data_IF_116742661835
#
_entry.id   IF_116742661835
#
_cell.length_a   1.000
_cell.length_b   1.000
_cell.length_c   1.000
_cell.angle_alpha   90.00
_cell.angle_beta   90.00
_cell.angle_gamma   90.00
#
_symmetry.space_group_name_H-M   'P 1'
#
loop_
_entity.id
_entity.type
_entity.pdbx_description
1 polymer ?
#
# COMPACT_ATOMS: atom_id res chain seq x y z
N UNK A 1 12.17 -4.35 7.11
CA UNK A 1 11.27 -4.38 8.08
C UNK A 1 12.18 -3.85 9.47
N UNK A 2 12.86 -4.88 10.00
CA UNK A 2 13.74 -4.18 11.45
C UNK A 2 13.76 -2.52 10.94
N UNK A 3 14.65 -2.03 9.77
CA UNK A 3 15.34 -0.59 9.63
C UNK A 3 13.90 0.25 9.49
N UNK A 4 12.56 0.20 8.82
CA UNK A 4 11.55 0.74 8.97
C UNK A 4 11.33 1.05 10.88
N UNK A 5 11.32 -0.08 11.21
CA UNK A 5 10.96 -0.20 12.73
C UNK A 5 12.44 1.33 13.64
N UNK A 6 12.94 0.49 13.15
CA UNK A 6 13.82 1.66 13.93
C UNK A 6 14.12 2.81 13.97
N UNK A 7 13.40 3.63 12.54
CA UNK A 7 13.43 4.91 12.35
C UNK A 7 12.29 5.35 12.83
N UNK A 8 10.38 4.49 13.52
CA UNK A 8 9.47 5.10 13.91
C UNK A 8 9.76 5.52 15.27
N UNK A 9 10.84 5.50 15.68
CA UNK A 9 10.74 5.94 17.57
C UNK A 9 10.39 4.97 18.63
N UNK A 10 10.29 5.07 19.77
CA UNK A 10 10.13 3.88 20.46
C UNK A 10 8.88 3.39 20.48
N UNK A 11 8.01 4.54 21.05
CA UNK A 11 6.21 4.46 21.05
C UNK A 11 6.05 4.23 20.08
N UNK A 12 5.99 4.88 18.52
CA UNK A 12 5.54 4.19 17.29
C UNK A 12 5.91 2.50 16.91
N UNK A 13 6.58 2.31 17.62
CA UNK A 13 7.26 1.09 16.87
C UNK A 13 6.74 0.29 17.67
N UNK A 14 6.49 0.65 19.22
CA UNK A 14 5.48 -0.54 20.09
C UNK A 14 3.82 -0.26 19.66
N UNK A 15 3.78 0.87 19.41
CA UNK A 15 2.47 0.70 19.08
C UNK A 15 2.10 -0.07 17.70
N UNK A 16 3.13 -0.31 16.33
CA UNK A 16 2.90 -0.81 15.13
C UNK A 16 3.56 -2.19 15.32
N UNK A 17 4.14 -3.19 16.37
CA UNK A 17 4.02 -4.07 16.69
C UNK A 17 2.92 -4.45 17.53
N UNK A 18 2.37 -3.90 18.43
CA UNK A 18 1.35 -4.11 19.00
C UNK A 18 0.27 -4.16 18.17
N UNK A 19 -0.38 -3.22 17.27
CA UNK A 19 -1.22 -3.26 16.27
C UNK A 19 -1.26 -4.70 15.41
N UNK A 20 0.21 -5.09 14.70
CA UNK A 20 0.20 -6.30 13.81
C UNK A 20 -0.30 -7.33 14.39
N UNK A 21 0.28 -7.80 16.41
CA UNK A 21 0.36 -8.65 17.46
C UNK A 21 -1.32 -9.23 17.27
N UNK A 22 -2.28 -8.19 16.81
CA UNK A 22 -3.22 -9.15 16.95
C UNK A 22 -3.94 -9.65 15.62
N UNK A 23 -4.49 -10.90 15.56
CA UNK A 23 -4.65 -11.80 15.08
C UNK A 23 -6.27 -11.44 14.13
N UNK A 24 -5.78 -10.63 13.20
CA UNK A 24 -6.74 -9.67 11.76
C UNK A 24 -5.72 -10.17 10.91
N UNK A 25 -6.03 -10.38 9.56
CA UNK A 25 -5.16 -10.49 8.45
C UNK A 25 -5.25 -8.70 7.52
N UNK A 26 -6.29 -8.12 8.17
CA UNK A 26 -6.35 -6.76 8.00
C UNK A 26 -5.42 -5.73 8.48
N UNK A 27 -4.52 -6.51 9.50
CA UNK A 27 -3.83 -5.58 10.14
C UNK A 27 -2.29 -5.81 9.38
N UNK A 28 -2.25 -7.04 8.97
CA UNK A 28 -1.33 -7.65 8.17
C UNK A 28 -0.95 -6.64 7.02
N UNK A 29 -2.22 -6.15 6.25
CA UNK A 29 -2.42 -6.04 5.25
C UNK A 29 -1.89 -4.26 5.27
N UNK A 30 -2.25 -3.95 6.61
CA UNK A 30 -2.34 -2.71 6.77
C UNK A 30 -0.48 -2.51 7.02
N UNK A 31 0.16 -3.39 7.59
CA UNK A 31 1.72 -3.31 7.84
C UNK A 31 2.20 -3.44 6.38
N UNK A 32 1.93 -3.70 5.28
CA UNK A 32 2.16 -3.84 4.49
C UNK A 32 2.48 -3.30 3.35
N UNK A 33 1.36 -2.25 3.86
CA UNK A 33 1.14 -1.26 2.81
C UNK A 33 2.21 0.01 3.51
N UNK A 34 2.30 0.47 4.88
CA UNK A 34 2.99 0.48 5.78
C UNK A 34 4.57 0.46 4.94
N UNK A 35 4.87 -0.45 4.73
CA UNK A 35 6.62 -0.70 4.48
C UNK A 35 6.31 -0.59 3.17
N UNK A 36 5.42 -0.61 2.11
CA UNK A 36 5.20 -0.19 0.61
C UNK A 36 5.34 1.31 1.10
N UNK A 37 4.60 2.02 1.57
CA UNK A 37 4.71 3.91 1.68
C UNK A 37 6.74 4.12 2.05
N UNK A 38 7.08 3.01 2.74
CA UNK A 38 8.36 3.49 3.27
C UNK A 38 9.40 3.40 2.27
N UNK A 39 9.06 2.24 1.61
CA UNK A 39 9.82 2.12 0.77
C UNK A 39 10.02 2.90 -0.24
N UNK A 40 9.11 3.38 -1.02
CA UNK A 40 9.04 4.05 -1.78
C UNK A 40 9.07 5.58 -1.99
N UNK A 41 8.42 5.84 -0.58
CA UNK A 41 8.96 7.21 -0.22
C UNK A 41 9.99 7.70 0.49
N UNK A 42 10.37 7.10 1.98
CA UNK A 42 11.51 6.90 2.39
C UNK A 42 12.86 6.59 1.51
N UNK A 43 12.74 5.41 0.87
CA UNK A 43 13.67 4.45 0.77
C UNK A 43 14.58 5.33 -0.55
N UNK A 44 13.79 4.92 -1.46
CA UNK A 44 14.03 4.89 -3.05
C UNK A 44 12.70 5.23 -3.72
N UNK A 45 12.20 6.59 -4.14
CA UNK A 45 11.29 6.99 -4.82
C UNK A 45 11.47 6.83 -6.46
N UNK A 46 12.66 5.83 -7.14
CA UNK A 46 12.64 5.37 -8.28
C UNK A 46 11.20 4.35 -8.74
N UNK A 47 11.26 4.79 -9.75
CA UNK A 47 10.19 3.98 -10.63
C UNK A 47 10.35 2.36 -10.52
N UNK A 48 11.83 1.68 -10.68
CA UNK A 48 12.36 0.39 -10.58
C UNK A 48 11.98 0.05 -9.41
N UNK A 49 12.22 0.96 -8.39
CA UNK A 49 11.88 0.16 -6.73
C UNK A 49 10.47 0.02 -6.40
N UNK A 50 9.57 1.25 -7.01
CA UNK A 50 8.10 1.15 -6.84
C UNK A 50 7.61 -0.39 -7.66
N UNK A 51 7.87 -0.63 -8.68
CA UNK A 51 7.48 -1.57 -9.45
C UNK A 51 8.48 -3.31 -9.03
N UNK A 52 9.25 -3.13 -8.34
CA UNK A 52 9.53 -3.90 -7.59
C UNK A 52 8.71 -4.36 -6.46
N UNK A 53 8.85 -3.42 -5.47
CA UNK A 53 7.66 -3.49 -4.69
C UNK A 53 6.45 -3.73 -4.57
N UNK A 54 5.93 -3.28 -5.62
CA UNK A 54 4.33 -4.01 -6.22
C UNK A 54 4.31 -5.22 -6.19
N UNK A 55 5.27 -5.72 -7.16
CA UNK A 55 5.86 -7.59 -7.61
C UNK A 55 6.00 -8.26 -6.32
N UNK A 56 6.64 -7.80 -5.39
CA UNK A 56 7.17 -8.87 -4.27
C UNK A 56 5.61 -8.53 -3.58
N UNK A 57 5.04 -7.38 -3.11
CA UNK A 57 3.49 -7.49 -2.72
C UNK A 57 2.16 -8.18 -3.02
N UNK A 58 2.79 -8.10 -4.36
CA UNK A 58 1.34 -9.12 -5.31
C UNK A 58 1.53 -10.74 -5.39
N UNK A 59 3.04 -10.81 -5.52
CA UNK A 59 3.37 -12.21 -5.18
C UNK A 59 2.76 -12.82 -3.82
N UNK A 60 3.31 -12.57 -2.66
CA UNK A 60 2.66 -12.67 -1.18
C UNK A 60 1.29 -12.32 -0.71
N UNK A 61 0.77 -11.71 -2.23
CA UNK A 61 -1.03 -12.25 -1.77
C UNK A 61 -1.82 -10.85 -0.94
N UNK A 62 -0.26 -9.62 -1.02
CA UNK A 62 -0.96 -8.38 -0.27
C UNK A 62 -1.71 -7.88 -1.32
N UNK A 63 -2.69 -6.73 -0.95
CA UNK A 63 -3.28 -5.91 -2.37
C UNK A 63 -1.81 -4.76 -2.28
N UNK A 64 -1.40 -4.40 -3.31
CA UNK A 64 -0.09 -3.52 -4.05
C UNK A 64 -0.61 -2.27 -4.08
N UNK A 65 -1.79 -1.95 -3.37
CA UNK A 65 -2.52 -0.30 -3.79
C UNK A 65 -2.45 0.35 -2.74
N UNK A 66 -2.24 0.94 -2.55
CA UNK A 66 -2.63 2.47 -0.98
C UNK A 66 -3.82 2.65 -1.21
N UNK A 67 -4.75 2.39 -0.43
CA UNK A 67 -5.94 3.17 0.15
C UNK A 67 -5.51 4.64 1.00
N UNK A 68 -6.50 5.28 1.51
CA UNK A 68 -6.40 6.31 2.59
C UNK A 68 -6.42 6.36 3.82
N UNK A 69 -6.69 5.02 4.29
CA UNK A 69 -6.66 4.24 5.38
C UNK A 69 -5.07 4.19 6.09
N UNK A 70 -4.73 3.08 4.79
CA UNK A 70 -2.97 2.80 4.68
C UNK A 70 -2.08 4.04 5.02
N UNK A 71 -2.21 4.89 4.37
CA UNK A 71 -1.51 6.36 3.99
C UNK A 71 -1.93 7.20 5.52
N UNK A 72 -2.81 6.88 6.41
CA UNK A 72 -2.98 7.41 7.75
C UNK A 72 -2.69 6.86 8.83
N UNK A 73 -2.30 5.47 8.40
CA UNK A 73 -1.69 4.75 9.62
C UNK A 73 -0.07 5.04 9.31
N UNK A 74 0.04 5.00 8.44
CA UNK A 74 1.86 5.28 7.72
C UNK A 74 2.10 6.77 8.25
N UNK A 75 0.94 7.72 7.95
CA UNK A 75 1.47 8.81 8.54
C UNK A 75 1.59 8.78 10.48
N UNK A 76 0.53 7.87 11.21
CA UNK A 76 0.81 7.86 12.43
C UNK A 76 2.30 6.79 12.91
N UNK A 77 2.51 6.28 12.04
CA UNK A 77 3.60 5.29 12.37
C UNK A 77 4.77 5.36 12.41
N UNK A 78 4.85 6.49 11.12
CA UNK A 78 5.98 7.43 11.20
C UNK A 78 6.21 8.77 11.11
N UNK A 79 5.29 9.17 12.02
CA UNK A 79 5.34 10.58 12.62
C UNK A 79 6.73 11.04 13.24
N UNK A 80 7.54 10.03 13.35
CA UNK A 80 9.24 10.63 14.17
C UNK A 80 10.03 11.39 12.84
N UNK A 81 9.88 10.79 11.67
CA UNK A 81 10.23 11.49 10.28
C UNK A 81 9.18 12.72 9.83
N UNK A 82 8.17 12.82 10.69
CA UNK A 82 7.62 13.98 10.17
C UNK A 82 7.27 14.31 8.46
N UNK A 83 6.61 13.22 8.18
CA UNK A 83 6.56 12.95 6.30
C UNK A 83 5.12 14.31 6.19
N UNK A 84 5.60 15.26 5.25
CA UNK A 84 4.61 15.78 4.62
C UNK A 84 3.42 15.20 3.68
N UNK A 85 2.47 15.39 4.32
CA UNK A 85 1.11 14.89 4.01
C UNK A 85 0.48 15.00 2.84
N UNK A 86 0.84 16.24 2.07
CA UNK A 86 0.33 16.60 0.72
C UNK A 86 1.38 15.34 -0.29
N UNK A 87 2.99 15.76 0.20
CA UNK A 87 3.92 14.83 -0.31
C UNK A 87 3.38 13.43 -0.50
N UNK A 88 2.60 12.80 0.49
CA UNK A 88 2.40 11.39 0.60
C UNK A 88 1.18 11.02 -0.19
N UNK A 89 -0.15 12.11 -0.25
CA UNK A 89 -1.21 12.62 -0.79
C UNK A 89 -1.07 11.59 -2.46
N UNK A 90 0.25 12.92 -2.93
CA UNK A 90 0.28 12.99 -4.23
C UNK A 90 1.20 11.25 -4.84
N UNK A 91 2.16 11.13 -3.67
CA UNK A 91 2.33 10.07 -4.23
C UNK A 91 1.64 8.73 -4.05
N UNK A 92 0.53 8.65 -3.71
CA UNK A 92 -0.79 7.57 -3.45
C UNK A 92 -1.42 7.83 -4.50
N UNK A 93 -1.31 8.68 -5.09
CA UNK A 93 -2.03 9.02 -6.48
C UNK A 93 -1.27 8.57 -7.95
N UNK A 94 0.14 9.11 -7.63
CA UNK A 94 1.48 8.65 -8.63
C UNK A 94 1.11 7.37 -9.04
N UNK A 95 1.45 6.73 -7.26
CA UNK A 95 1.65 5.35 -7.13
C UNK A 95 0.82 4.50 -7.42
N UNK A 96 -0.63 4.70 -7.44
CA UNK A 96 -1.69 3.77 -7.44
C UNK A 96 -2.57 4.36 -8.93
N UNK A 97 -2.06 5.09 -10.05
CA UNK A 97 -2.43 5.94 -11.65
C UNK A 97 -1.30 4.56 -12.38
N UNK A 98 -0.19 4.96 -11.71
CA UNK A 98 0.90 4.01 -12.31
C UNK A 98 0.49 2.27 -12.59
N UNK A 99 -0.17 1.73 -11.67
CA UNK A 99 -0.23 0.69 -11.48
C UNK A 99 -1.74 0.26 -11.97
N UNK A 100 -2.96 1.12 -11.89
CA UNK A 100 -4.18 1.13 -12.54
C UNK A 100 -4.33 1.34 -13.99
N UNK A 101 -3.52 2.16 -14.26
CA UNK A 101 -3.52 2.70 -15.93
C UNK A 101 -2.64 1.80 -16.95
N UNK A 102 -1.64 0.79 -16.33
CA UNK A 102 -1.05 -0.48 -16.60
C UNK A 102 -2.05 -1.04 -17.53
N UNK A 103 -3.44 -1.61 -17.22
CA UNK A 103 -3.62 -2.78 -17.45
C UNK A 103 -3.98 -4.10 -16.57
N UNK A 104 -3.05 -3.81 -14.91
CA UNK A 104 -3.11 -4.75 -13.90
C UNK A 104 -4.89 -4.88 -13.47
N UNK A 105 -5.85 -4.80 -13.96
CA UNK A 105 -7.27 -5.54 -13.18
C UNK A 105 -6.85 -6.19 -12.74
N UNK A 106 -6.76 -5.76 -10.98
CA UNK A 106 -6.42 -7.15 -10.25
C UNK A 106 -7.54 -7.40 -9.58
N UNK A 107 -7.61 -9.09 -9.97
CA UNK A 107 -8.27 -10.08 -9.71
C UNK A 107 -7.52 -9.54 -7.95
N UNK A 108 -8.75 -8.95 -7.06
CA UNK A 108 -8.37 -9.06 -5.79
C UNK A 108 -9.13 -7.92 -5.01
N UNK A 109 -10.77 -7.31 -5.88
CA UNK A 109 -11.24 -6.91 -5.34
C UNK A 109 -12.16 -7.83 -4.30
N UNK A 110 -11.99 -8.16 -3.04
CA UNK A 110 -12.76 -8.49 -2.12
C UNK A 110 -14.11 -7.57 -1.92
N UNK A 111 -14.90 -7.38 -2.98
CA UNK A 111 -16.52 -7.29 -3.00
C UNK A 111 -17.12 -8.35 -3.19
N UNK A 112 -17.94 -8.64 -2.13
CA UNK A 112 -18.87 -9.71 -1.75
C UNK A 112 -20.15 -8.69 -3.02
N UNK A 113 -20.27 -9.57 -4.09
CA UNK A 113 -21.70 -9.21 -4.52
C UNK A 113 -21.48 -8.64 -5.66
N UNK A 114 -21.70 -8.72 -7.25
CA UNK A 114 -22.20 -9.09 -8.19
C UNK A 114 -21.88 -8.07 -9.42
N UNK A 115 -21.17 -9.64 -10.08
CA UNK A 115 -21.06 -9.34 -11.55
C UNK A 115 -20.60 -7.75 -12.43
N UNK A 116 -19.30 -7.77 -12.13
CA UNK A 116 -18.62 -6.96 -13.08
C UNK A 116 -18.10 -7.16 -14.38
N UNK A 117 -18.67 -7.23 -15.19
CA UNK A 117 -18.62 -7.63 -17.02
C UNK A 117 -17.31 -6.63 -17.14
N UNK A 118 -15.78 -6.83 -17.54
CA UNK A 118 -15.14 -5.64 -17.43
C UNK A 118 -15.43 -4.93 -18.75
N UNK A 119 -15.47 -3.83 -18.68
CA UNK A 119 -15.89 -2.96 -19.93
C UNK A 119 -15.18 -2.84 -21.14
N UNK A 120 -14.41 -3.80 -21.03
CA UNK A 120 -12.98 -4.39 -22.49
C UNK A 120 -14.32 -5.18 -22.93
N UNK A 121 -14.62 -5.97 -22.50
CA UNK A 121 -15.75 -7.48 -22.69
C UNK A 121 -17.02 -6.68 -23.79
N UNK A 122 -17.15 -5.78 -22.92
CA UNK A 122 -18.82 -5.16 -23.91
C UNK A 122 -18.46 -4.71 -24.76
N UNK A 123 -17.40 -3.48 -24.88
CA UNK A 123 -16.97 -2.80 -26.28
C UNK A 123 -16.78 -4.16 -27.44
N UNK A 124 -16.74 -4.97 -27.23
CA UNK A 124 -16.40 -6.04 -28.29
C UNK A 124 -17.22 -6.96 -28.45
N UNK A 125 -18.46 -6.84 -27.92
CA UNK A 125 -19.84 -7.55 -28.24
C UNK A 125 -21.23 -6.16 -28.85
N UNK A 126 -20.21 -5.49 -28.58
CA UNK A 126 -22.01 -4.16 -28.93
C UNK A 126 -20.08 -3.81 -30.07
#
# INVERSE_FOLDING_TARGET
VESMISMMGKEAAKEFTDYLSKDNETHLHNGAAVLLIWQVFIVDGSEENSQRWHAILSRAGFPPLINRQQLLLALGFLRQLEPDIQALHALREQYNARFTSQGIELEGEFTDNSKLVSLSEWRRRH
#
